data_IF_695215632980
#
_entry.id   IF_695215632980
#
_cell.length_a   1.000
_cell.length_b   1.000
_cell.length_c   1.000
_cell.angle_alpha   90.00
_cell.angle_beta   90.00
_cell.angle_gamma   90.00
#
_symmetry.space_group_name_H-M   'P 1'
#
loop_
_entity.id
_entity.type
_entity.pdbx_description
1 polymer ?
#
# COMPACT_ATOMS: atom_id res chain seq x y z
N UNK A 1 -11.28 20.98 19.94
CA UNK A 1 -11.33 22.19 18.79
C UNK A 1 -10.99 21.70 18.05
N UNK A 2 -11.22 21.59 16.54
CA UNK A 2 -10.82 21.65 15.44
C UNK A 2 -9.64 22.72 15.21
N UNK A 3 -8.26 22.43 15.08
CA UNK A 3 -7.57 23.29 14.62
C UNK A 3 -7.76 22.95 12.92
N UNK A 4 -7.97 24.31 12.31
CA UNK A 4 -8.67 23.98 10.81
C UNK A 4 -7.18 24.47 10.88
N UNK A 5 -6.22 23.27 10.17
CA UNK A 5 -5.33 23.64 9.28
C UNK A 5 -5.05 23.61 7.86
N UNK A 6 -5.02 25.61 7.62
CA UNK A 6 -4.77 26.12 6.49
C UNK A 6 -4.16 25.21 5.53
N UNK A 7 -4.47 25.11 4.47
CA UNK A 7 -3.19 24.54 3.53
C UNK A 7 -1.94 25.06 3.77
N UNK A 8 -0.67 25.14 4.02
CA UNK A 8 0.29 26.35 3.93
C UNK A 8 0.92 26.41 2.31
N UNK A 9 0.55 25.54 1.05
CA UNK A 9 0.74 25.85 -0.28
C UNK A 9 0.08 25.56 -1.02
N UNK A 10 -0.62 26.21 -2.17
CA UNK A 10 -1.33 25.57 -3.03
C UNK A 10 -1.50 24.60 -3.80
N UNK A 11 -0.19 24.11 -3.73
CA UNK A 11 0.33 23.26 -4.72
C UNK A 11 -0.23 21.76 -4.06
N UNK A 12 -1.33 20.88 -5.07
CA UNK A 12 -2.24 19.72 -4.77
C UNK A 12 -0.84 18.43 -4.69
N UNK A 13 0.39 18.36 -5.07
CA UNK A 13 1.14 17.19 -5.80
C UNK A 13 1.89 17.71 -3.65
N UNK A 14 2.37 18.68 -3.60
CA UNK A 14 2.55 18.90 -2.00
C UNK A 14 2.01 18.68 -1.02
N UNK A 15 0.50 18.94 -1.20
CA UNK A 15 -0.56 18.68 0.07
C UNK A 15 -0.76 17.55 0.09
N UNK A 16 -0.66 16.74 -0.78
CA UNK A 16 -1.02 15.34 -1.15
C UNK A 16 0.09 14.45 -0.57
N UNK A 17 1.08 14.80 -0.63
CA UNK A 17 2.54 14.00 -0.31
C UNK A 17 2.08 13.91 1.35
N UNK A 18 1.81 15.49 1.59
CA UNK A 18 1.72 15.55 3.49
C UNK A 18 0.78 14.54 4.14
N UNK A 19 -0.31 14.98 3.22
CA UNK A 19 -1.63 13.72 3.65
C UNK A 19 -1.11 12.33 3.66
N UNK A 20 -0.26 11.66 2.54
CA UNK A 20 0.33 10.20 2.43
C UNK A 20 1.03 9.94 3.72
N UNK A 21 1.77 11.16 4.22
CA UNK A 21 2.94 10.74 5.35
C UNK A 21 2.01 11.12 6.41
N UNK A 22 0.60 12.09 6.45
CA UNK A 22 0.46 11.71 7.94
C UNK A 22 -0.39 10.51 7.86
N UNK A 23 -1.05 9.92 7.03
CA UNK A 23 -1.99 8.13 6.61
C UNK A 23 -0.57 7.05 6.78
N UNK A 24 0.61 7.49 6.39
CA UNK A 24 1.61 6.66 6.44
C UNK A 24 1.60 6.48 8.00
N UNK A 25 2.28 8.14 8.87
CA UNK A 25 2.21 7.35 10.54
C UNK A 25 1.30 6.28 10.80
N UNK A 26 -0.21 7.10 10.60
CA UNK A 26 -1.34 6.38 11.31
C UNK A 26 -1.66 4.61 11.08
N UNK A 27 -1.11 4.44 9.55
CA UNK A 27 -0.94 3.16 9.26
C UNK A 27 -0.12 2.11 9.76
N UNK A 28 1.15 2.99 10.17
CA UNK A 28 2.41 2.22 10.72
C UNK A 28 2.29 1.76 11.98
N UNK A 29 1.76 2.83 12.55
CA UNK A 29 1.68 3.12 13.67
C UNK A 29 0.70 1.35 14.28
N UNK A 30 0.01 1.00 13.72
CA UNK A 30 -1.00 0.14 13.93
C UNK A 30 -0.37 -1.25 13.09
N UNK A 31 0.11 -1.22 11.67
CA UNK A 31 0.64 -2.59 11.58
C UNK A 31 2.12 -2.93 11.62
N UNK A 32 2.94 -2.32 12.62
CA UNK A 32 4.20 -2.54 13.00
C UNK A 32 3.89 -3.58 14.48
N UNK A 33 2.98 -4.03 14.40
CA UNK A 33 2.65 -4.72 16.19
C UNK A 33 2.67 -5.77 14.99
N UNK A 34 2.14 -6.08 13.88
CA UNK A 34 2.83 -7.43 13.41
C UNK A 34 3.84 -7.61 12.59
N UNK A 35 4.96 -6.85 13.30
CA UNK A 35 6.21 -7.25 12.77
C UNK A 35 7.03 -6.54 11.25
N UNK A 36 6.03 -5.96 10.77
CA UNK A 36 6.81 -5.62 9.34
C UNK A 36 6.09 -4.25 8.99
N UNK A 37 6.54 -3.52 8.25
CA UNK A 37 6.27 -2.17 8.40
C UNK A 37 5.08 -1.96 7.07
N UNK A 38 4.47 -1.24 7.68
CA UNK A 38 3.26 -0.73 6.13
C UNK A 38 3.41 -0.98 4.74
N UNK A 39 4.80 -0.06 4.51
CA UNK A 39 5.28 -0.84 3.16
C UNK A 39 5.09 -1.74 2.55
N UNK A 40 5.93 -2.75 3.05
CA UNK A 40 5.94 -4.53 3.48
C UNK A 40 4.11 -4.85 3.41
N UNK A 41 3.95 -4.71 4.36
CA UNK A 41 2.05 -5.28 4.55
C UNK A 41 1.20 -4.73 3.38
N UNK A 42 1.54 -3.37 2.80
CA UNK A 42 0.73 -3.02 1.05
C UNK A 42 1.36 -3.82 0.05
N UNK A 43 2.35 -3.69 0.20
CA UNK A 43 3.00 -5.25 -0.94
C UNK A 43 2.54 -6.76 -0.74
N UNK A 44 2.36 -7.34 0.34
CA UNK A 44 1.83 -8.26 0.87
C UNK A 44 0.05 -8.39 0.43
N UNK A 45 -0.18 -7.11 0.61
CA UNK A 45 -2.07 -7.31 0.13
C UNK A 45 -2.77 -6.99 -1.30
N UNK A 46 -1.48 -6.39 -1.93
CA UNK A 46 -1.53 -6.66 -3.48
C UNK A 46 -1.49 -8.09 -3.96
N UNK A 47 -0.24 -8.21 -3.86
CA UNK A 47 -0.13 -10.13 -3.97
C UNK A 47 -1.47 -11.00 -3.46
N UNK A 48 -1.83 -10.79 -1.96
CA UNK A 48 -3.16 -11.77 -1.74
C UNK A 48 -4.34 -11.29 -2.84
N UNK A 49 -4.64 -10.02 -3.33
CA UNK A 49 -5.67 -9.34 -4.19
C UNK A 49 -5.15 -10.27 -5.55
N UNK A 50 -4.02 -10.15 -6.08
CA UNK A 50 -3.98 -10.02 -7.39
C UNK A 50 -3.45 -11.75 -7.69
N UNK A 51 -3.06 -12.56 -6.56
CA UNK A 51 -2.41 -14.09 -6.81
C UNK A 51 -1.31 -13.67 -7.53
N UNK A 52 -0.91 -15.15 -7.98
CA UNK A 52 0.33 -14.95 -8.57
C UNK A 52 0.42 -13.94 -9.95
N UNK A 53 1.96 -12.93 -10.12
CA UNK A 53 1.69 -11.80 -11.10
C UNK A 53 3.56 -11.94 -11.45
N UNK A 54 3.36 -11.17 -12.56
CA UNK A 54 4.40 -10.85 -12.98
C UNK A 54 5.16 -9.31 -12.06
N UNK A 55 5.81 -8.90 -12.40
CA UNK A 55 6.85 -8.02 -12.02
C UNK A 55 5.97 -7.10 -12.76
N UNK A 56 5.97 -6.60 -13.57
CA UNK A 56 5.39 -5.41 -14.57
C UNK A 56 3.68 -4.98 -14.06
N UNK A 57 2.96 -6.47 -13.98
CA UNK A 57 1.87 -6.31 -13.94
C UNK A 57 1.58 -5.67 -12.42
N UNK A 58 2.28 -5.72 -11.41
CA UNK A 58 2.56 -5.53 -9.89
C UNK A 58 2.87 -3.75 -10.02
N UNK A 59 3.93 -4.09 -10.70
CA UNK A 59 4.21 -2.10 -11.12
C UNK A 59 3.25 -1.37 -11.38
N UNK A 60 2.72 -1.74 -12.04
CA UNK A 60 1.49 -1.16 -12.57
C UNK A 60 0.13 -0.56 -11.71
N UNK A 61 0.19 -2.06 -11.53
CA UNK A 61 -1.11 -2.07 -9.73
C UNK A 61 -0.92 -1.12 -8.43
N UNK A 62 0.53 -1.03 -8.48
CA UNK A 62 0.89 -0.14 -7.36
C UNK A 62 1.25 1.58 -7.90
N UNK A 63 1.72 1.64 -9.16
CA UNK A 63 2.23 2.72 -9.25
C UNK A 63 3.75 2.86 -8.68
N UNK A 64 4.38 1.95 -9.12
CA UNK A 64 6.02 1.89 -8.58
C UNK A 64 6.57 2.02 -9.21
N UNK A 65 7.64 2.63 -9.29
CA UNK A 65 9.02 2.18 -10.27
C UNK A 65 9.33 0.97 -9.97
N UNK A 66 10.16 0.11 -11.04
CA UNK A 66 10.42 -1.04 -11.29
C UNK A 66 11.63 -1.34 -10.62
N UNK A 67 12.71 -0.75 -10.18
CA UNK A 67 13.67 -0.35 -9.00
C UNK A 67 13.07 -0.70 -7.93
N UNK A 68 12.46 0.81 -7.23
CA UNK A 68 11.90 0.13 -5.92
C UNK A 68 10.87 -0.66 -5.62
N UNK A 69 10.49 -1.34 -6.83
CA UNK A 69 9.80 -2.92 -6.11
C UNK A 69 10.58 -3.61 -6.34
N UNK A 70 11.57 -3.70 -6.82
CA UNK A 70 12.16 -5.16 -6.99
C UNK A 70 12.72 -5.37 -5.70
N UNK A 71 13.48 -3.71 -4.50
CA UNK A 71 14.23 -3.67 -3.56
C UNK A 71 12.93 -3.91 -2.91
N UNK A 72 12.08 -3.57 -2.88
CA UNK A 72 10.88 -4.05 -1.87
C UNK A 72 10.66 -5.65 -1.52
N UNK A 73 10.43 -6.10 -2.83
CA UNK A 73 10.17 -7.54 -3.25
C UNK A 73 11.57 -8.16 -2.36
N UNK A 74 12.63 -7.94 -2.38
CA UNK A 74 13.61 -8.57 -2.27
C UNK A 74 13.82 -8.48 -0.60
N UNK A 75 13.63 -7.50 0.17
CA UNK A 75 12.94 -8.05 1.56
C UNK A 75 12.00 -8.97 2.34
N UNK A 76 11.06 -8.98 1.09
CA UNK A 76 10.07 -10.03 1.69
C UNK A 76 10.47 -11.41 1.10
N UNK A 77 11.24 -11.27 0.17
CA UNK A 77 11.85 -12.68 0.10
C UNK A 77 12.71 -13.33 1.27
N UNK A 78 13.68 -12.65 1.39
CA UNK A 78 14.83 -12.43 2.27
C UNK A 78 14.03 -12.82 3.83
N UNK A 79 12.65 -12.67 3.69
CA UNK A 79 12.09 -12.70 4.87
C UNK A 79 10.75 -14.06 4.57
N UNK A 80 11.09 -14.79 3.53
CA UNK A 80 10.19 -15.77 3.37
C UNK A 80 9.02 -15.51 3.18
N UNK A 81 8.46 -14.45 2.93
CA UNK A 81 7.32 -14.16 2.98
C UNK A 81 6.47 -13.90 1.22
N UNK A 82 7.76 -14.17 0.91
CA UNK A 82 7.20 -14.06 -1.15
C UNK A 82 8.23 -14.98 -1.63
N UNK A 83 7.78 -15.51 -2.92
CA UNK A 83 8.74 -16.23 -3.24
C UNK A 83 8.50 -15.61 -5.08
N UNK A 84 9.29 -15.83 -5.69
CA UNK A 84 9.92 -15.60 -7.26
C UNK A 84 9.82 -16.41 -7.99
N UNK A 85 8.88 -17.66 -8.57
CA UNK A 85 9.09 -18.42 -9.18
C UNK A 85 9.90 -18.13 -10.78
N UNK A 86 11.26 -18.94 -11.59
CA UNK A 86 11.67 -18.61 -12.06
C UNK A 86 11.56 -19.90 -13.27
N UNK A 87 11.25 -19.54 -14.29
CA UNK A 87 10.76 -20.49 -15.87
C UNK A 87 11.00 -19.84 -17.12
N UNK A 88 12.44 -19.42 -17.24
CA UNK A 88 13.01 -18.75 -18.54
C UNK A 88 12.29 -19.91 -19.80
N UNK A 89 12.15 -19.14 -20.87
CA UNK A 89 12.15 -17.49 -21.50
C UNK A 89 10.74 -17.04 -20.53
N UNK A 90 9.85 -17.49 -19.73
CA UNK A 90 9.01 -17.11 -19.23
C UNK A 90 9.26 -15.74 -18.13
N UNK A 91 8.17 -14.79 -18.25
CA UNK A 91 8.33 -13.59 -16.90
C UNK A 91 8.53 -14.70 -15.68
N UNK A 92 9.29 -13.87 -14.91
CA UNK A 92 9.38 -14.12 -13.21
C UNK A 92 7.68 -13.94 -12.86
N UNK A 93 7.25 -15.12 -11.73
CA UNK A 93 6.18 -14.90 -11.38
C UNK A 93 6.48 -14.96 -9.82
N UNK A 94 5.47 -13.77 -9.01
CA UNK A 94 6.09 -13.70 -8.05
C UNK A 94 4.52 -13.74 -6.90
N UNK A 95 4.28 -14.64 -6.16
CA UNK A 95 3.32 -14.86 -4.94
C UNK A 95 3.80 -15.00 -3.40
N UNK A 96 2.59 -14.95 -2.94
CA UNK A 96 3.15 -15.29 -1.67
C UNK A 96 2.95 -16.77 -1.00
N UNK A 97 4.55 -16.93 0.04
CA UNK A 97 4.08 -18.08 0.75
C UNK A 97 3.27 -17.99 1.47
N UNK A 98 3.19 -19.37 2.09
CA UNK A 98 2.28 -19.72 2.87
C UNK A 98 2.69 -18.71 4.53
N UNK A 99 3.79 -18.08 4.74
CA UNK A 99 4.31 -17.96 6.01
C UNK A 99 3.71 -15.99 5.34
N UNK A 100 3.88 -15.69 4.10
CA UNK A 100 3.58 -14.47 3.85
C UNK A 100 2.05 -14.14 4.31
N UNK A 101 1.31 -15.47 3.38
CA UNK A 101 -0.23 -15.19 3.73
C UNK A 101 -0.85 -15.41 5.60
N UNK A 102 -0.16 -16.28 6.06
CA UNK A 102 -0.53 -15.40 7.63
C UNK A 102 -0.08 -14.43 8.55
N UNK A 103 0.92 -13.86 8.03
CA UNK A 103 1.74 -12.13 8.32
C UNK A 103 0.81 -11.70 7.55
N UNK A 104 0.02 -11.25 6.52
CA UNK A 104 -0.87 -10.63 6.21
C UNK A 104 -2.23 -10.58 6.71
N UNK A 105 -2.66 -11.92 7.21
CA UNK A 105 -3.57 -12.42 7.56
C UNK A 105 -3.75 -11.79 9.58
N UNK A 106 -2.54 -11.91 10.08
CA UNK A 106 -2.46 -11.72 11.50
C UNK A 106 -2.36 -10.07 11.31
N UNK A 107 -1.89 -9.43 10.16
CA UNK A 107 -2.03 -7.80 10.02
C UNK A 107 -3.54 -7.05 9.63
N UNK A 108 -4.57 -8.00 9.48
CA UNK A 108 -5.16 -7.72 8.97
C UNK A 108 -6.37 -7.13 10.26
N UNK A 109 -6.69 -7.07 11.19
CA UNK A 109 -7.17 -6.57 12.16
C UNK A 109 -6.28 -5.09 12.71
N UNK A 110 -5.02 -5.19 12.75
CA UNK A 110 -4.49 -3.88 12.24
C UNK A 110 -4.78 -2.51 11.37
N UNK A 111 -4.50 -3.48 10.33
CA UNK A 111 -5.07 -2.51 8.90
C UNK A 111 -6.42 -1.97 8.75
N UNK A 112 -7.76 -2.43 9.60
CA UNK A 112 -8.87 -2.55 10.48
C UNK A 112 -9.10 -1.07 11.16
N UNK A 113 -8.09 -1.55 12.22
CA UNK A 113 -7.84 0.05 13.19
C UNK A 113 -7.78 1.34 12.37
N UNK A 114 -6.47 0.87 11.97
CA UNK A 114 -5.78 2.03 11.09
C UNK A 114 -6.93 2.75 10.11
N UNK A 115 -7.73 1.95 9.48
CA UNK A 115 -8.88 1.83 8.41
C UNK A 115 -9.76 2.92 9.49
N UNK A 116 -10.32 2.15 10.36
CA UNK A 116 -11.38 3.01 11.36
C UNK A 116 -11.53 4.81 11.91
N UNK A 117 -8.96 4.74 11.95
CA UNK A 117 -9.12 5.94 12.73
C UNK A 117 -9.50 6.70 11.81
N UNK A 118 -8.67 6.57 10.17
CA UNK A 118 -9.36 7.72 9.28
C UNK A 118 -10.72 7.76 8.73
N UNK A 119 -11.52 6.98 8.72
CA UNK A 119 -12.77 6.59 8.29
C UNK A 119 -13.69 7.12 9.40
N UNK A 120 -13.05 7.23 10.74
CA UNK A 120 -13.88 8.15 11.88
C UNK A 120 -13.76 9.76 11.64
N UNK A 121 -12.48 10.24 10.92
CA UNK A 121 -12.52 11.80 10.56
C UNK A 121 -13.19 12.22 9.14
N UNK A 122 -14.03 11.34 8.67
CA UNK A 122 -14.60 12.03 6.97
C UNK A 122 -16.39 11.47 7.62
N UNK A 123 -17.08 12.72 7.18
CA UNK A 123 -18.38 11.77 6.47
C UNK A 123 -18.64 11.41 5.38
N UNK A 124 -19.45 10.03 5.67
CA UNK A 124 -19.91 9.66 4.51
C UNK A 124 -19.73 10.15 2.75
N UNK A 125 -20.17 11.19 2.70
CA UNK A 125 -19.96 12.12 1.56
C UNK A 125 -18.47 12.73 1.17
N UNK A 126 -17.92 13.02 2.18
CA UNK A 126 -16.39 13.26 2.13
C UNK A 126 -15.53 11.90 1.36
N UNK A 127 -16.01 10.91 2.34
CA UNK A 127 -15.08 9.46 1.55
C UNK A 127 -15.59 9.49 0.22
N UNK A 128 -16.80 10.00 -0.14
CA UNK A 128 -17.43 9.36 -1.80
C UNK A 128 -16.22 10.01 -2.88
N UNK A 129 -16.35 11.53 -1.63
CA UNK A 129 -15.38 12.49 -3.10
C UNK A 129 -14.10 11.90 -2.76
N UNK A 130 -13.45 11.88 -1.94
CA UNK A 130 -12.26 11.41 -1.99
C UNK A 130 -11.94 10.03 -3.08
N UNK A 131 -12.57 9.15 -2.88
CA UNK A 131 -12.37 8.00 -3.70
C UNK A 131 -12.82 8.56 -5.18
N UNK A 132 -13.32 8.86 -5.76
CA UNK A 132 -13.56 9.98 -6.94
C UNK A 132 -12.29 10.63 -7.29
N UNK A 133 -11.72 11.37 -6.01
CA UNK A 133 -10.91 12.17 -6.22
C UNK A 133 -9.08 11.59 -6.66
N UNK A 134 -8.94 10.54 -5.92
CA UNK A 134 -8.24 9.50 -5.92
C UNK A 134 -7.92 8.70 -7.53
N UNK A 135 -9.51 8.22 -7.60
CA UNK A 135 -9.32 7.59 -9.03
C UNK A 135 -9.05 8.71 -10.05
N UNK A 136 -9.81 9.94 -9.96
CA UNK A 136 -9.02 10.78 -11.45
C UNK A 136 -7.57 11.34 -10.93
N UNK A 137 -7.13 10.92 -10.44
CA UNK A 137 -5.69 11.66 -10.07
C UNK A 137 -4.89 10.38 -10.56
N UNK A 138 -5.24 9.08 -10.25
CA UNK A 138 -4.44 8.05 -10.44
C UNK A 138 -4.97 8.02 -11.85
N UNK A 139 -5.84 8.44 -12.76
CA UNK A 139 -5.94 8.10 -14.40
C UNK A 139 -5.68 9.08 -15.21
N UNK A 140 -4.27 10.11 -14.58
CA UNK A 140 -3.15 10.98 -14.88
C UNK A 140 -2.16 10.50 -15.13
N UNK A 141 -1.90 9.25 -14.58
CA UNK A 141 -0.97 8.29 -15.08
C UNK A 141 -1.38 7.98 -16.47
N UNK A 142 0.36 8.09 -17.24
CA UNK A 142 0.27 7.66 -18.55
C UNK A 142 0.37 6.10 -19.01
#
# INVERSE_FOLDING_TARGET
MSKSHRLSSPCYCGNLRKASRALTHIYNAEISQCGIPNTQYTLLSHLRRLGPVTLHTLSEAMLLERTTLVRNLQLLVDQNLVEIQKDPPRPNIIRLTDKGLQIHNAGQPYWENAQSIVLEQLTGEERAVLDRVIQKLIALTP
#
